data_IF_308427009178
#
_entry.id   IF_308427009178
#
_cell.length_a   1.000
_cell.length_b   1.000
_cell.length_c   1.000
_cell.angle_alpha   90.00
_cell.angle_beta   90.00
_cell.angle_gamma   90.00
#
_symmetry.space_group_name_H-M   'P 1'
#
loop_
_entity.id
_entity.type
_entity.pdbx_description
1 polymer ?
#
# COMPACT_ATOMS: atom_id res chain seq x y z
N UNK A 1 -4.82 -9.88 14.07
CA UNK A 1 -3.60 -9.96 14.30
C UNK A 1 -2.37 -9.77 14.25
N UNK A 2 -2.29 -10.74 12.79
CA UNK A 2 -0.96 -10.53 11.95
C UNK A 2 -0.01 -9.44 11.49
N UNK A 3 -0.79 -8.14 11.47
CA UNK A 3 -0.44 -6.60 11.44
C UNK A 3 0.64 -6.41 12.59
N UNK A 4 0.08 -6.72 13.97
CA UNK A 4 0.49 -6.53 15.42
C UNK A 4 1.42 -7.36 15.19
N UNK A 5 1.50 -8.74 14.52
CA UNK A 5 2.77 -9.08 15.15
C UNK A 5 3.84 -9.11 14.07
N UNK A 6 3.67 -8.66 13.17
CA UNK A 6 4.88 -7.99 12.21
C UNK A 6 5.18 -6.86 12.46
N UNK A 7 4.38 -5.81 13.15
CA UNK A 7 4.86 -4.72 13.81
C UNK A 7 5.53 -4.85 14.99
N UNK A 8 5.54 -6.15 16.10
CA UNK A 8 6.14 -6.06 16.99
C UNK A 8 7.68 -6.80 16.35
N UNK A 9 7.77 -7.51 15.34
CA UNK A 9 8.75 -8.19 14.55
C UNK A 9 9.75 -6.80 14.12
N UNK A 10 9.30 -6.35 13.41
CA UNK A 10 10.33 -5.40 12.42
C UNK A 10 9.99 -3.85 13.16
N UNK A 11 9.40 -3.28 14.11
CA UNK A 11 9.48 -2.16 14.93
C UNK A 11 10.26 -2.48 16.23
N UNK A 12 8.96 -3.37 16.51
CA UNK A 12 9.89 -3.85 18.54
C UNK A 12 8.75 -2.60 18.82
N UNK A 13 9.82 -2.07 20.56
CA UNK A 13 9.34 -1.05 21.08
C UNK A 13 9.99 0.19 20.69
N UNK A 14 10.51 0.62 19.89
CA UNK A 14 11.37 2.04 19.34
C UNK A 14 10.52 2.66 18.21
N UNK A 15 10.39 3.90 18.28
CA UNK A 15 9.82 4.47 17.34
C UNK A 15 9.95 4.16 16.07
N UNK A 16 9.05 4.59 15.12
CA UNK A 16 8.89 4.02 14.01
C UNK A 16 9.56 5.11 13.09
N UNK A 17 10.51 4.70 11.97
CA UNK A 17 11.06 4.75 10.98
C UNK A 17 11.18 4.78 9.35
N UNK A 18 10.91 5.79 8.71
CA UNK A 18 10.27 5.38 7.16
C UNK A 18 11.43 4.39 6.55
N UNK A 19 12.43 3.84 6.71
CA UNK A 19 13.00 2.52 6.56
C UNK A 19 12.17 1.54 6.72
N UNK A 20 11.36 1.11 7.75
CA UNK A 20 10.23 0.33 8.56
C UNK A 20 9.37 -0.03 7.77
N UNK A 21 8.95 1.53 6.81
CA UNK A 21 7.99 0.84 6.07
C UNK A 21 7.82 0.04 4.98
N UNK A 22 9.32 -0.31 4.09
CA UNK A 22 9.40 -1.25 3.69
C UNK A 22 9.58 -2.60 3.96
N UNK A 23 9.54 -2.49 5.14
CA UNK A 23 10.35 -4.10 6.35
C UNK A 23 8.38 -4.25 6.24
N UNK A 24 7.39 -3.82 6.36
CA UNK A 24 5.91 -3.63 6.59
C UNK A 24 5.29 -4.84 5.78
N UNK A 25 5.74 -5.69 5.01
CA UNK A 25 5.18 -6.53 4.06
C UNK A 25 3.87 -6.98 4.15
N UNK A 26 3.18 -7.01 5.06
CA UNK A 26 1.69 -7.64 5.70
C UNK A 26 0.86 -6.42 5.57
N UNK A 27 1.53 -5.63 6.42
CA UNK A 27 0.30 -3.90 6.27
C UNK A 27 0.52 -3.12 5.28
N UNK A 28 1.19 -3.88 3.57
CA UNK A 28 1.20 -3.39 2.76
C UNK A 28 0.68 -3.65 1.65
N UNK A 29 0.49 -5.23 2.33
CA UNK A 29 -0.61 -6.09 1.42
C UNK A 29 -2.19 -5.89 2.02
N UNK A 30 -2.44 -5.64 3.22
CA UNK A 30 -3.83 -5.03 3.69
C UNK A 30 -4.23 -3.67 3.48
N UNK A 31 -3.53 -2.81 3.02
CA UNK A 31 -3.15 -1.22 2.71
C UNK A 31 -4.26 -1.61 1.13
N UNK A 32 -3.23 -2.18 0.30
CA UNK A 32 -3.49 -2.75 -1.37
C UNK A 32 -5.06 -3.30 -1.69
N UNK A 33 -5.46 -4.44 -0.22
CA UNK A 33 -6.31 -5.21 -0.93
C UNK A 33 -7.69 -4.06 -0.28
N UNK A 34 -7.09 -3.38 0.91
CA UNK A 34 -8.23 -2.60 1.33
C UNK A 34 -8.98 -1.26 0.18
N UNK A 35 -7.79 -0.99 -0.74
CA UNK A 35 -8.09 -0.08 -2.06
C UNK A 35 -8.49 -0.93 -3.00
N UNK A 36 -8.15 -1.90 -2.94
CA UNK A 36 -9.22 -3.26 -4.31
C UNK A 36 -10.82 -3.30 -3.82
N UNK A 37 -10.62 -3.38 -2.92
CA UNK A 37 -12.53 -3.06 -2.30
C UNK A 37 -13.33 -1.74 -1.97
N UNK A 38 -12.24 -1.22 -1.82
CA UNK A 38 -13.08 0.19 -1.35
C UNK A 38 -11.81 1.37 -2.13
N UNK A 39 -11.89 1.55 -3.20
CA UNK A 39 -11.21 2.40 -4.19
C UNK A 39 -11.19 3.91 -3.71
N UNK A 40 -10.42 4.31 -3.39
CA UNK A 40 -10.76 6.10 -3.33
C UNK A 40 -10.91 7.18 -4.46
N UNK A 41 -10.85 6.07 -5.66
CA UNK A 41 -11.34 7.33 -7.16
C UNK A 41 -11.07 5.88 -8.01
N UNK A 42 -12.93 6.08 -8.45
CA UNK A 42 -13.29 5.36 -9.46
C UNK A 42 -12.87 5.15 -10.55
N UNK A 43 -12.19 6.41 -11.18
CA UNK A 43 -12.07 7.03 -12.69
C UNK A 43 -10.85 7.43 -12.72
N UNK A 44 -9.31 7.05 -13.15
CA UNK A 44 -8.50 8.08 -13.37
C UNK A 44 -8.55 8.49 -15.15
N UNK A 45 -8.99 9.21 -15.73
CA UNK A 45 -9.41 9.69 -16.63
C UNK A 45 -8.24 10.05 -17.19
N UNK A 46 -8.03 9.68 -18.39
CA UNK A 46 -6.61 9.53 -19.42
C UNK A 46 -7.16 10.46 -20.82
N UNK A 47 -6.88 11.67 -21.28
CA UNK A 47 -6.87 12.29 -22.28
C UNK A 47 -6.02 12.00 -23.22
N UNK A 48 -6.13 11.23 -24.59
CA UNK A 48 -5.21 11.09 -25.80
C UNK A 48 -4.89 12.73 -26.10
N UNK A 49 -3.35 12.54 -26.20
CA UNK A 49 -2.81 13.48 -26.80
C UNK A 49 -1.75 13.00 -27.99
N UNK A 50 -2.71 12.07 -29.02
CA UNK A 50 -1.70 11.70 -30.22
C UNK A 50 -2.49 9.96 -30.71
N UNK A 51 -2.24 9.90 -31.80
CA UNK A 51 -2.84 7.76 -32.23
C UNK A 51 -1.74 7.01 -31.11
N UNK A 52 -2.36 6.26 -30.87
CA UNK A 52 -1.79 4.77 -30.40
C UNK A 52 -2.94 3.70 -30.76
N UNK A 53 -1.64 2.75 -31.37
CA UNK A 53 -2.10 1.43 -31.73
C UNK A 53 -2.12 0.72 -30.53
N UNK A 54 -2.97 -0.21 -30.74
CA UNK A 54 -3.87 -0.93 -29.55
C UNK A 54 -3.29 -2.83 -29.75
#
# INVERSE_FOLDING_TARGET
KKVREELKRVVGDRDVTEEDATNLKYLDMVIRETIRVFPVGPILAREMTGDVKL
#
